data_IF_277655064874
#
_entry.id   IF_277655064874
#
_cell.length_a   1.000
_cell.length_b   1.000
_cell.length_c   1.000
_cell.angle_alpha   90.00
_cell.angle_beta   90.00
_cell.angle_gamma   90.00
#
_symmetry.space_group_name_H-M   'P 1'
#
loop_
_entity.id
_entity.type
_entity.pdbx_description
1 polymer ?
#
# COMPACT_ATOMS: atom_id res chain seq x y z
N UNK A 1 6.17 21.85 17.65
CA UNK A 1 5.83 21.66 17.58
C UNK A 1 5.72 21.50 17.03
N UNK A 2 5.69 21.97 17.73
CA UNK A 2 5.29 22.02 17.29
C UNK A 2 5.17 21.59 17.31
N UNK A 3 5.17 22.31 16.79
CA UNK A 3 4.08 22.12 16.45
C UNK A 3 4.04 21.89 16.69
N UNK A 4 4.29 22.79 17.00
CA UNK A 4 3.23 22.69 16.11
C UNK A 4 3.22 22.35 16.20
N UNK A 5 2.76 22.36 16.89
CA UNK A 5 2.41 22.57 15.90
C UNK A 5 2.45 21.98 15.62
N UNK A 6 1.99 22.95 16.38
CA UNK A 6 1.76 22.80 15.90
C UNK A 6 1.19 22.54 15.59
N UNK A 7 1.21 22.96 15.92
CA UNK A 7 0.13 22.82 15.93
C UNK A 7 0.35 22.97 15.57
N UNK A 8 0.05 23.54 15.89
CA UNK A 8 -0.38 23.70 15.46
C UNK A 8 -1.14 23.24 15.35
N UNK A 9 -1.55 24.20 15.93
CA UNK A 9 -2.42 23.57 15.49
C UNK A 9 -2.59 23.28 15.94
N UNK A 10 -3.16 23.69 16.66
CA UNK A 10 -4.21 23.43 15.46
C UNK A 10 -4.29 23.25 15.92
N UNK A 11 -5.21 23.93 16.30
CA UNK A 11 -5.56 23.62 15.91
C UNK A 11 -6.50 23.39 16.00
N UNK A 12 -6.54 23.20 15.93
CA UNK A 12 -7.04 23.51 16.07
C UNK A 12 -7.83 22.99 16.22
N UNK A 13 -8.78 23.48 15.95
CA UNK A 13 -8.78 23.37 15.32
C UNK A 13 -8.79 22.73 15.18
N UNK A 14 -9.60 23.01 15.30
CA UNK A 14 -10.11 22.37 15.03
C UNK A 14 -9.86 21.68 14.60
N UNK A 15 -10.80 21.65 14.81
CA UNK A 15 -11.06 21.17 14.42
C UNK A 15 -11.25 20.78 13.84
N UNK A 16 -11.71 20.60 13.83
CA UNK A 16 -11.94 20.41 13.33
C UNK A 16 -12.26 19.29 13.19
N UNK A 17 -12.59 19.25 13.02
CA UNK A 17 -12.81 19.19 12.37
C UNK A 17 -13.04 18.03 12.27
N UNK A 18 -12.71 18.30 12.23
CA UNK A 18 -13.31 17.21 11.94
C UNK A 18 -12.73 16.65 11.81
N UNK A 19 -13.50 16.45 11.14
CA UNK A 19 -13.07 16.29 10.89
C UNK A 19 -13.23 14.51 10.94
N UNK A 20 -14.16 14.57 10.74
CA UNK A 20 -14.03 13.86 10.16
C UNK A 20 -14.15 13.86 9.34
N UNK A 21 -14.33 14.09 8.69
CA UNK A 21 -13.76 14.21 7.68
C UNK A 21 -13.78 12.98 7.14
N UNK A 22 -14.01 12.26 6.20
CA UNK A 22 -13.25 11.11 6.01
C UNK A 22 -11.93 11.78 5.39
N UNK A 23 -11.15 10.71 6.35
CA UNK A 23 -9.77 10.72 5.61
C UNK A 23 -9.60 9.92 4.67
N UNK A 24 -10.24 8.49 4.61
CA UNK A 24 -9.81 7.45 3.19
C UNK A 24 -10.18 7.79 2.07
N UNK A 25 -9.67 7.18 1.23
CA UNK A 25 -10.09 7.27 -0.38
C UNK A 25 -10.10 6.09 -0.86
N UNK A 26 -11.39 5.47 -1.74
CA UNK A 26 -11.28 4.41 -1.76
C UNK A 26 -10.79 3.93 -3.11
N UNK A 27 -10.47 2.62 -3.37
CA UNK A 27 -9.45 2.47 -4.32
C UNK A 27 -9.82 1.40 -5.09
N UNK A 28 -9.94 1.37 -6.05
CA UNK A 28 -10.51 -0.02 -7.19
C UNK A 28 -9.22 -0.24 -7.97
N UNK A 29 -9.74 -1.25 -8.49
CA UNK A 29 -8.61 -2.08 -9.53
C UNK A 29 -8.34 -1.33 -10.76
N UNK A 30 -8.61 -0.18 -10.85
CA UNK A 30 -7.79 0.33 -12.02
C UNK A 30 -7.05 1.21 -11.22
N UNK A 31 -6.88 1.70 -9.86
CA UNK A 31 -6.09 2.14 -9.71
C UNK A 31 -4.92 1.66 -8.57
N UNK A 32 -5.20 0.26 -8.65
CA UNK A 32 -4.09 -0.84 -8.25
C UNK A 32 -2.83 -0.84 -9.01
N UNK A 33 -1.61 -0.70 -8.87
CA UNK A 33 -0.75 -0.44 -9.58
C UNK A 33 -0.20 -2.34 -9.12
N UNK A 34 0.19 -2.81 -10.53
CA UNK A 34 0.70 -4.25 -10.21
C UNK A 34 1.77 -4.35 -10.69
N UNK A 35 2.78 -5.08 -9.81
CA UNK A 35 3.68 -5.31 -10.08
C UNK A 35 4.31 -6.46 -9.84
N UNK A 36 5.27 -7.14 -10.93
CA UNK A 36 5.99 -8.45 -10.42
C UNK A 36 7.71 -8.32 -10.93
N UNK A 37 8.18 -7.85 -9.83
CA UNK A 37 9.25 -7.28 -9.21
C UNK A 37 10.28 -8.37 -9.91
N UNK A 38 11.26 -8.69 -10.76
CA UNK A 38 12.60 -9.93 -10.78
C UNK A 38 13.48 -9.29 -10.39
N UNK A 39 14.00 -8.30 -9.86
CA UNK A 39 14.76 -7.57 -9.34
C UNK A 39 14.76 -6.72 -8.76
N UNK A 40 15.76 -6.60 -7.50
CA UNK A 40 15.35 -5.59 -6.30
C UNK A 40 15.22 -4.12 -6.66
N UNK A 41 16.09 -3.82 -7.40
CA UNK A 41 16.03 -2.15 -8.08
C UNK A 41 14.18 -1.83 -8.44
N UNK A 42 13.51 -3.03 -9.11
CA UNK A 42 12.08 -2.48 -9.02
C UNK A 42 11.44 -2.02 -8.33
N UNK A 43 12.09 -2.20 -6.77
CA UNK A 43 11.44 -1.85 -5.76
C UNK A 43 11.21 -0.29 -5.41
N UNK A 44 12.26 0.32 -6.04
CA UNK A 44 11.73 2.05 -6.13
C UNK A 44 10.50 2.59 -6.85
N UNK A 45 10.44 1.87 -7.85
CA UNK A 45 9.03 2.24 -8.30
C UNK A 45 8.02 1.68 -7.87
N UNK A 46 7.82 0.48 -7.03
CA UNK A 46 6.80 -0.06 -5.90
C UNK A 46 6.86 1.38 -4.96
N UNK A 47 8.06 1.71 -4.76
CA UNK A 47 7.90 2.65 -3.36
C UNK A 47 7.15 4.23 -4.08
N UNK A 48 7.65 4.38 -4.89
CA UNK A 48 7.34 5.42 -5.91
C UNK A 48 5.75 5.77 -5.62
N UNK A 49 5.46 4.38 -6.31
CA UNK A 49 3.48 4.76 -6.75
C UNK A 49 2.95 4.45 -4.80
N UNK A 50 3.86 3.98 -3.70
CA UNK A 50 3.16 4.09 -2.77
C UNK A 50 2.85 5.19 -2.08
N UNK A 51 4.56 6.23 -2.14
CA UNK A 51 4.20 7.51 -1.84
C UNK A 51 3.30 8.37 -2.42
N UNK A 52 3.00 7.77 -3.45
CA UNK A 52 1.86 8.87 -4.23
C UNK A 52 0.72 8.59 -4.08
N UNK A 53 0.49 7.17 -2.98
CA UNK A 53 -0.92 7.26 -2.26
C UNK A 53 -1.65 6.14 -2.96
N UNK A 54 -1.03 5.25 -3.80
CA UNK A 54 -1.30 4.25 -5.12
C UNK A 54 -1.58 3.42 -4.37
N UNK A 55 -2.10 2.25 -3.70
CA UNK A 55 -2.26 0.84 -3.48
C UNK A 55 -1.19 0.05 -4.65
N UNK A 56 -0.30 -0.84 -3.84
CA UNK A 56 0.50 -1.81 -5.04
C UNK A 56 0.40 -3.31 -4.82
N UNK A 57 0.20 -4.27 -5.54
CA UNK A 57 -0.14 -5.33 -5.61
C UNK A 57 1.20 -5.79 -5.90
N UNK A 58 1.93 -6.99 -5.17
CA UNK A 58 3.27 -6.90 -5.23
C UNK A 58 3.30 -8.50 -5.43
N UNK A 59 3.63 -8.91 -6.79
CA UNK A 59 3.17 -10.00 -6.94
C UNK A 59 4.69 -11.15 -6.90
N UNK A 60 5.22 -12.01 -6.25
CA UNK A 60 6.20 -12.54 -5.96
C UNK A 60 6.76 -13.83 -6.45
N UNK A 61 4.87 -14.54 -7.07
CA UNK A 61 5.15 -15.75 -7.34
C UNK A 61 6.44 -16.44 -8.54
N UNK A 62 7.07 -15.47 -9.26
CA UNK A 62 7.74 -15.94 -10.02
C UNK A 62 9.26 -15.46 -9.66
N UNK A 63 9.15 -14.64 -8.48
CA UNK A 63 10.44 -13.95 -7.89
C UNK A 63 11.42 -14.72 -7.79
N UNK A 64 12.57 -14.53 -7.43
CA UNK A 64 13.80 -15.37 -7.43
C UNK A 64 13.28 -15.54 -5.25
N UNK A 65 13.62 -16.12 -5.18
CA UNK A 65 13.29 -16.67 -3.32
C UNK A 65 14.12 -15.44 -2.48
N UNK A 66 15.67 -15.51 -2.98
CA UNK A 66 16.03 -13.91 -2.33
C UNK A 66 16.24 -12.64 -2.46
N UNK A 67 15.62 -12.32 -3.86
CA UNK A 67 14.73 -10.98 -3.90
C UNK A 67 13.64 -11.05 -3.72
N UNK A 68 12.93 -12.03 -3.60
CA UNK A 68 11.68 -11.71 -2.85
C UNK A 68 11.43 -11.43 -1.59
N UNK A 69 12.27 -11.79 -0.03
CA UNK A 69 12.54 -11.74 0.62
C UNK A 69 12.79 -10.19 0.76
N UNK A 70 14.09 -9.97 0.19
CA UNK A 70 14.51 -8.71 0.47
C UNK A 70 13.33 -7.47 0.11
N UNK A 71 12.60 -7.74 -1.11
CA UNK A 71 11.55 -6.91 -1.11
C UNK A 71 10.44 -7.08 -0.20
N UNK A 72 10.13 -7.86 0.41
CA UNK A 72 9.02 -8.23 1.73
C UNK A 72 9.89 -7.24 2.30
N UNK A 73 11.23 -7.54 2.80
CA UNK A 73 11.51 -6.70 3.52
C UNK A 73 11.64 -5.05 3.22
N UNK A 74 11.47 -5.22 2.46
CA UNK A 74 11.72 -3.48 2.16
C UNK A 74 10.60 -2.72 2.04
N UNK A 75 9.78 -3.56 1.60
CA UNK A 75 7.96 -3.22 1.39
C UNK A 75 7.48 -3.13 3.40
N UNK A 76 8.03 -3.83 4.05
CA UNK A 76 7.18 -3.89 5.39
C UNK A 76 8.01 -2.74 5.53
N UNK A 77 9.47 -2.09 5.56
CA UNK A 77 9.48 -1.22 6.18
C UNK A 77 9.13 0.14 5.60
N UNK A 78 8.89 -0.01 4.30
CA UNK A 78 8.02 1.38 3.72
C UNK A 78 6.68 1.50 4.28
N UNK A 79 6.23 0.56 4.41
CA UNK A 79 4.56 0.78 4.68
C UNK A 79 4.71 1.14 6.51
N UNK A 80 5.51 0.89 6.61
CA UNK A 80 5.60 1.29 8.12
C UNK A 80 6.35 2.66 8.42
N UNK A 81 6.97 3.18 7.89
CA UNK A 81 8.01 4.15 7.46
C UNK A 81 6.45 5.49 7.19
N UNK A 82 5.31 4.93 6.39
CA UNK A 82 4.40 5.76 5.71
C UNK A 82 3.06 5.49 6.24
N UNK A 83 2.85 4.92 7.56
CA UNK A 83 1.48 4.48 8.07
C UNK A 83 0.77 3.81 7.34
N UNK A 84 1.32 2.74 6.28
CA UNK A 84 0.42 1.85 5.54
C UNK A 84 -0.06 0.79 6.02
N UNK A 85 -0.21 -0.47 5.59
CA UNK A 85 -0.50 -1.27 5.81
C UNK A 85 0.01 -2.19 4.39
N UNK A 86 0.46 -3.31 4.69
CA UNK A 86 1.24 -4.62 3.86
C UNK A 86 0.23 -6.08 4.56
N UNK A 87 -0.44 -6.63 3.82
CA UNK A 87 -1.19 -7.74 3.52
C UNK A 87 -0.86 -8.97 2.63
N UNK A 88 -0.72 -10.31 3.11
CA UNK A 88 -0.66 -11.31 2.57
C UNK A 88 -1.64 -11.80 1.63
N UNK A 89 -2.10 -11.29 0.64
CA UNK A 89 -3.74 -11.64 0.09
C UNK A 89 -3.75 -12.99 -0.75
N UNK A 90 -2.59 -13.43 -1.05
CA UNK A 90 -2.46 -14.89 -1.52
C UNK A 90 -1.20 -15.11 -1.72
N UNK A 91 -0.96 -16.72 -1.92
CA UNK A 91 0.58 -17.03 -1.98
C UNK A 91 1.37 -16.18 -2.87
N UNK A 92 2.23 -15.80 -2.13
CA UNK A 92 3.52 -15.14 -2.28
C UNK A 92 3.31 -13.69 -3.08
N UNK A 93 1.53 -13.05 -2.98
CA UNK A 93 1.04 -11.71 -3.60
C UNK A 93 0.82 -11.21 -2.65
N UNK A 94 1.05 -9.95 -2.11
CA UNK A 94 1.08 -8.73 -1.11
C UNK A 94 0.59 -7.78 -1.52
N UNK A 95 -0.48 -7.19 -0.99
CA UNK A 95 -1.24 -6.19 -0.98
C UNK A 95 -0.56 -4.67 -0.08
N UNK A 96 -0.27 -3.50 -0.94
CA UNK A 96 0.68 -2.49 -0.26
C UNK A 96 -0.58 -1.31 -0.13
N UNK A 97 -1.16 -1.45 0.97
CA UNK A 97 -2.20 0.08 1.08
C UNK A 97 -1.77 1.14 2.09
N UNK A 98 -1.68 2.03 0.91
CA UNK A 98 -1.10 3.85 1.90
C UNK A 98 -2.01 4.06 2.93
N UNK A 99 -1.51 4.88 3.90
CA UNK A 99 -2.34 5.58 4.57
C UNK A 99 -3.66 6.21 4.12
N UNK A 100 -4.79 6.12 4.42
CA UNK A 100 -6.12 7.14 3.83
C UNK A 100 -6.49 6.48 2.74
N UNK A 101 -6.01 5.40 2.62
CA UNK A 101 -6.52 4.27 1.32
C UNK A 101 -7.70 3.04 1.83
N UNK A 102 -8.21 2.94 1.22
CA UNK A 102 -9.35 1.65 1.65
C UNK A 102 -9.06 0.88 0.18
N UNK A 103 -9.07 -0.69 0.60
CA UNK A 103 -9.32 -1.35 -0.42
C UNK A 103 -10.41 -2.03 0.06
N UNK A 104 -11.51 -2.31 -1.31
CA UNK A 104 -12.77 -3.31 -0.14
C UNK A 104 -12.49 -4.77 0.07
N UNK A 105 -13.19 -5.13 0.64
CA UNK A 105 -12.98 -6.76 0.50
C UNK A 105 -13.41 -7.67 -0.54
N UNK A 106 -14.26 -6.61 -1.33
CA UNK A 106 -14.73 -7.68 -2.72
C UNK A 106 -13.35 -7.25 -3.41
N UNK A 107 -12.60 -6.23 -3.44
CA UNK A 107 -11.66 -5.67 -4.50
C UNK A 107 -10.28 -6.77 -3.78
N UNK A 108 -9.96 -7.14 -2.76
CA UNK A 108 -9.31 -7.89 -2.42
C UNK A 108 -9.32 -9.35 -2.75
N UNK A 109 -10.48 -9.92 -2.42
CA UNK A 109 -11.05 -10.94 -2.87
C UNK A 109 -10.34 -11.37 -4.78
N UNK A 110 -10.64 -10.12 -5.16
CA UNK A 110 -10.73 -10.34 -6.47
C UNK A 110 -9.24 -10.24 -6.91
N UNK A 111 -8.52 -9.69 -6.53
CA UNK A 111 -6.85 -9.78 -6.24
C UNK A 111 -6.23 -10.81 -5.93
N UNK A 112 -7.37 -11.58 -4.89
CA UNK A 112 -6.75 -12.70 -4.75
C UNK A 112 -6.77 -13.93 -5.57
N UNK A 113 -8.06 -14.24 -6.19
CA UNK A 113 -8.33 -15.29 -6.54
C UNK A 113 -8.72 -14.73 -7.78
N UNK A 114 -8.44 -13.74 -8.59
CA UNK A 114 -9.35 -13.73 -9.97
C UNK A 114 -8.06 -14.13 -11.11
N UNK A 115 -8.39 -13.14 -11.80
CA UNK A 115 -7.65 -13.01 -13.07
C UNK A 115 -6.62 -13.01 -13.00
N UNK A 116 -5.83 -12.31 -11.73
CA UNK A 116 -4.68 -11.83 -11.04
C UNK A 116 -3.49 -13.34 -11.24
N UNK A 117 -4.01 -14.48 -10.96
CA UNK A 117 -2.93 -15.35 -10.80
C UNK A 117 -3.90 -16.97 -10.40
N UNK A 118 -4.52 -16.72 -11.15
CA UNK A 118 -5.73 -18.00 -11.22
C UNK A 118 -5.76 -18.23 -12.61
N UNK A 119 -5.27 -17.98 -13.70
CA UNK A 119 -5.19 -18.44 -15.14
C UNK A 119 -4.47 -20.17 -15.03
N UNK A 120 -3.87 -20.36 -14.07
CA UNK A 120 -3.33 -21.90 -14.49
C UNK A 120 -4.75 -22.58 -13.89
#
# INVERSE_FOLDING_TARGET
RPQAVREVALEPEHEGIVRTIPSSRAATAGSIHKSEPKRFNEAREIADRFKDGIPVIMNLQSTDDTIARRLVDFASGLVYGLDGKIELVANRVYLLTPADVEVSAEERERLAGGGFYNQF
#
